data_IF_384894834902
#
_entry.id   IF_384894834902
#
_cell.length_a   1.000
_cell.length_b   1.000
_cell.length_c   1.000
_cell.angle_alpha   90.00
_cell.angle_beta   90.00
_cell.angle_gamma   90.00
#
_symmetry.space_group_name_H-M   'P 1'
#
loop_
_entity.id
_entity.type
_entity.pdbx_description
1 polymer ?
#
# COMPACT_ATOMS: atom_id res chain seq x y z
N UNK A 1 -0.17 -15.94 8.00
CA UNK A 1 1.51 -15.00 7.50
C UNK A 1 1.59 -14.26 6.74
N UNK A 2 0.59 -12.97 7.11
CA UNK A 2 0.42 -11.92 6.48
C UNK A 2 2.13 -10.62 6.79
N UNK A 3 2.55 -10.82 7.42
CA UNK A 3 3.99 -10.02 8.20
C UNK A 3 5.01 -10.23 7.24
N UNK A 4 5.37 -11.58 6.35
CA UNK A 4 6.02 -12.11 5.46
C UNK A 4 6.67 -11.10 5.15
N UNK A 5 6.12 -9.98 3.93
CA UNK A 5 6.66 -9.00 3.71
C UNK A 5 7.68 -7.82 4.49
N UNK A 6 7.00 -7.77 5.40
CA UNK A 6 7.16 -6.87 6.52
C UNK A 6 8.58 -6.82 7.59
N UNK A 7 8.74 -8.22 7.83
CA UNK A 7 9.87 -8.89 8.32
C UNK A 7 10.89 -9.26 7.76
N UNK A 8 10.73 -9.30 6.17
CA UNK A 8 12.00 -9.45 5.61
C UNK A 8 12.55 -8.80 4.93
N UNK A 9 13.82 -7.93 4.85
CA UNK A 9 14.80 -7.14 4.21
C UNK A 9 14.37 -6.81 3.02
N UNK A 10 14.04 -5.56 3.16
CA UNK A 10 13.00 -4.83 2.29
C UNK A 10 14.04 -4.75 0.69
N UNK A 11 14.96 -4.78 0.48
CA UNK A 11 16.10 -4.80 -0.63
C UNK A 11 15.92 -6.45 -1.23
N UNK A 12 15.75 -7.52 -0.20
CA UNK A 12 15.31 -9.22 -0.29
C UNK A 12 13.76 -8.94 -1.16
N UNK A 13 13.28 -8.14 -0.46
CA UNK A 13 11.79 -8.51 -0.74
C UNK A 13 11.86 -8.22 -2.53
N UNK A 14 12.19 -6.76 -2.71
CA UNK A 14 12.24 -6.46 -4.26
C UNK A 14 13.33 -7.42 -4.73
N UNK A 15 14.57 -7.77 -4.62
CA UNK A 15 15.00 -9.11 -5.66
C UNK A 15 14.34 -10.26 -5.65
N UNK A 16 13.61 -10.17 -4.67
CA UNK A 16 12.81 -11.20 -5.06
C UNK A 16 11.40 -11.42 -6.21
N UNK A 17 11.15 -9.87 -5.94
CA UNK A 17 10.06 -9.88 -7.30
C UNK A 17 10.73 -9.53 -8.54
N UNK A 18 11.69 -8.98 -8.93
CA UNK A 18 12.68 -8.31 -9.83
C UNK A 18 12.63 -10.30 -10.16
N UNK A 19 13.01 -10.83 -9.68
CA UNK A 19 13.66 -12.81 -9.94
C UNK A 19 12.04 -13.04 -10.90
N UNK A 20 10.98 -13.03 -10.05
CA UNK A 20 10.05 -13.47 -9.93
C UNK A 20 8.78 -13.16 -11.46
N UNK A 21 9.14 -11.88 -11.92
CA UNK A 21 8.61 -11.10 -12.87
C UNK A 21 9.61 -10.84 -13.80
N UNK A 22 10.87 -11.65 -14.03
CA UNK A 22 12.14 -11.91 -14.86
C UNK A 22 11.46 -12.59 -16.28
N UNK A 23 11.31 -11.63 -17.67
CA UNK A 23 10.90 -12.12 -18.40
C UNK A 23 11.77 -13.76 -19.21
N UNK A 24 12.68 -13.93 -18.53
CA UNK A 24 13.57 -14.93 -19.21
C UNK A 24 13.39 -16.42 -17.87
N UNK A 25 13.87 -15.95 -16.77
CA UNK A 25 13.78 -16.99 -15.75
C UNK A 25 13.29 -17.09 -15.17
N UNK A 26 11.84 -16.13 -14.84
CA UNK A 26 10.91 -15.98 -13.75
C UNK A 26 9.91 -17.28 -13.96
N UNK A 27 9.18 -16.83 -12.69
CA UNK A 27 7.69 -18.12 -12.55
C UNK A 27 6.69 -17.34 -12.88
N UNK A 28 6.38 -15.81 -13.04
CA UNK A 28 5.33 -15.37 -13.18
C UNK A 28 4.59 -15.40 -14.29
N UNK A 29 4.94 -15.57 -15.22
CA UNK A 29 4.64 -15.72 -16.91
C UNK A 29 4.23 -17.33 -16.83
N UNK A 30 4.92 -18.24 -16.77
CA UNK A 30 4.57 -19.40 -16.28
C UNK A 30 3.58 -20.09 -15.58
N UNK A 31 3.37 -19.25 -14.44
CA UNK A 31 1.58 -19.37 -13.54
C UNK A 31 1.00 -19.11 -14.42
N UNK A 32 0.92 -17.35 -15.02
CA UNK A 32 0.18 -17.29 -15.64
C UNK A 32 -0.31 -17.91 -16.95
N UNK A 33 0.85 -18.12 -17.84
CA UNK A 33 0.33 -19.39 -18.97
C UNK A 33 -0.09 -20.60 -17.83
N UNK A 34 0.12 -21.00 -17.30
CA UNK A 34 -0.71 -22.36 -16.35
C UNK A 34 -2.15 -22.40 -16.33
N UNK A 35 -2.20 -20.89 -15.35
CA UNK A 35 -3.99 -20.90 -15.40
C UNK A 35 -4.89 -20.14 -16.60
N UNK A 36 -3.87 -20.23 -17.57
CA UNK A 36 -4.51 -20.17 -19.07
C UNK A 36 -4.88 -18.64 -19.47
N UNK A 37 -3.83 -17.94 -18.91
CA UNK A 37 -3.76 -16.91 -19.94
C UNK A 37 -2.80 -16.52 -21.02
N UNK A 38 -3.41 -16.30 -22.24
CA UNK A 38 -2.94 -16.77 -23.41
C UNK A 38 -0.98 -15.87 -23.65
N UNK A 39 -0.43 -15.87 -23.97
CA UNK A 39 1.17 -15.67 -23.65
C UNK A 39 0.95 -14.50 -24.85
N UNK A 40 0.14 -13.86 -25.66
CA UNK A 40 0.33 -12.97 -26.49
C UNK A 40 -0.59 -12.09 -25.62
N UNK A 41 -1.09 -12.12 -24.16
CA UNK A 41 -1.47 -10.94 -23.76
C UNK A 41 -0.48 -10.71 -22.31
N UNK A 42 0.64 -11.75 -22.39
CA UNK A 42 1.42 -10.94 -20.75
C UNK A 42 2.17 -10.24 -21.63
N UNK A 43 3.25 -9.58 -20.85
CA UNK A 43 4.13 -8.43 -21.68
C UNK A 43 5.60 -8.89 -21.56
N UNK A 44 6.19 -8.47 -22.39
CA UNK A 44 7.36 -8.89 -22.75
C UNK A 44 8.40 -8.29 -21.54
N UNK A 45 8.26 -7.34 -20.63
CA UNK A 45 8.96 -7.05 -19.39
C UNK A 45 7.68 -6.39 -18.65
N UNK A 46 7.21 -7.19 -17.42
CA UNK A 46 7.02 -6.33 -16.14
C UNK A 46 7.13 -5.61 -15.85
N UNK A 47 7.95 -5.16 -15.61
CA UNK A 47 9.02 -3.95 -15.36
C UNK A 47 9.64 -2.80 -15.99
N UNK A 48 9.25 -2.81 -17.27
CA UNK A 48 9.28 -1.51 -18.48
C UNK A 48 7.65 -1.33 -19.01
N UNK A 49 7.17 -2.10 -19.57
CA UNK A 49 5.78 -1.83 -20.48
C UNK A 49 4.85 -1.34 -19.32
N UNK A 50 3.95 -0.41 -20.06
CA UNK A 50 2.62 0.17 -19.29
C UNK A 50 1.80 -0.48 -20.12
N UNK A 51 0.33 -0.82 -19.53
CA UNK A 51 0.28 -0.39 -18.06
C UNK A 51 0.71 -1.48 -16.91
N UNK A 52 1.71 -2.51 -17.03
CA UNK A 52 2.10 -3.73 -16.23
C UNK A 52 3.01 -3.37 -15.08
N UNK A 53 4.08 -2.32 -15.78
CA UNK A 53 4.76 -1.89 -14.52
C UNK A 53 4.23 -1.08 -13.86
N UNK A 54 3.23 -0.19 -13.93
CA UNK A 54 1.71 0.05 -12.97
C UNK A 54 1.39 -0.32 -11.65
N UNK A 55 0.90 -1.27 -12.95
CA UNK A 55 0.13 -2.86 -11.84
C UNK A 55 1.21 -3.43 -11.07
N UNK A 56 2.65 -3.93 -11.40
CA UNK A 56 3.23 -4.14 -10.62
C UNK A 56 3.72 -3.74 -9.42
N UNK A 57 3.76 -2.05 -9.75
CA UNK A 57 3.91 -1.65 -8.64
C UNK A 57 2.91 -1.43 -7.12
N UNK A 58 1.55 -1.32 -7.49
CA UNK A 58 0.59 -1.53 -7.08
C UNK A 58 0.27 -2.99 -6.40
N UNK A 59 0.86 -3.90 -7.09
CA UNK A 59 1.04 -5.46 -6.42
C UNK A 59 1.85 -5.39 -5.06
N UNK A 60 3.15 -5.21 -5.66
CA UNK A 60 4.31 -4.96 -4.44
C UNK A 60 4.16 -4.19 -3.87
N UNK A 61 4.11 -2.71 -3.32
CA UNK A 61 3.80 -1.94 -2.49
C UNK A 61 2.70 -2.11 -1.92
N UNK A 62 1.36 -1.89 -2.43
CA UNK A 62 -0.02 -2.60 -1.75
C UNK A 62 0.35 -4.28 -1.13
N UNK A 63 1.08 -5.13 -1.54
CA UNK A 63 0.90 -6.47 -0.47
C UNK A 63 1.50 -5.82 1.16
N UNK A 64 2.64 -5.14 1.04
CA UNK A 64 3.44 -4.69 2.08
C UNK A 64 2.48 -3.78 3.08
N UNK A 65 1.43 -2.87 2.21
CA UNK A 65 0.16 -1.75 2.66
C UNK A 65 -0.55 -2.59 3.68
N UNK A 66 -1.17 -3.84 2.77
CA UNK A 66 -2.06 -5.00 3.03
C UNK A 66 -1.17 -5.33 4.22
N UNK A 67 -0.41 -6.00 4.21
CA UNK A 67 0.05 -6.32 5.85
C UNK A 67 -0.07 -5.75 6.96
N UNK A 68 0.00 -4.58 6.94
CA UNK A 68 -0.24 -3.85 8.30
C UNK A 68 -1.79 -3.56 8.18
N UNK A 69 -2.37 -3.54 7.25
CA UNK A 69 -4.04 -3.18 7.46
C UNK A 69 -4.33 -4.78 8.30
N UNK A 70 -3.84 -5.73 7.71
CA UNK A 70 -4.50 -6.73 8.37
C UNK A 70 -4.31 -6.87 10.13
N UNK A 71 -3.16 -6.63 10.61
CA UNK A 71 -2.77 -7.04 11.78
C UNK A 71 -3.51 -6.33 12.70
N UNK A 72 -3.79 -4.77 12.15
CA UNK A 72 -4.69 -3.53 12.85
C UNK A 72 -6.14 -4.18 12.77
N UNK A 73 -6.43 -4.67 11.62
CA UNK A 73 -7.94 -5.76 11.39
C UNK A 73 -8.23 -6.78 12.05
N UNK A 74 -6.94 -7.36 12.06
CA UNK A 74 -7.50 -8.86 13.00
C UNK A 74 -7.34 -8.44 14.61
N UNK A 75 -6.65 -7.36 15.42
CA UNK A 75 -6.52 -6.90 15.97
C UNK A 75 -7.80 -6.62 16.75
N UNK A 76 -8.59 -5.61 15.89
CA UNK A 76 -9.53 -4.99 15.71
C UNK A 76 -11.03 -5.98 15.90
N UNK A 77 -10.83 -6.91 14.95
CA UNK A 77 -12.45 -7.85 15.06
C UNK A 77 -12.16 -8.68 16.04
N UNK A 78 -10.82 -8.82 16.71
CA UNK A 78 -10.93 -9.40 18.10
C UNK A 78 -11.30 -9.09 18.98
N UNK A 79 -11.30 -7.75 19.30
CA UNK A 79 -12.09 -6.81 20.57
C UNK A 79 -13.54 -6.65 20.57
N UNK A 80 -14.32 -7.58 19.36
CA UNK A 80 -15.54 -7.38 19.46
C UNK A 80 -16.01 -8.68 20.00
N UNK A 81 -17.23 -7.86 21.52
CA UNK A 81 -17.73 -8.87 22.02
C UNK A 81 -18.39 -10.07 21.08
N UNK A 82 -17.82 -11.42 21.09
CA UNK A 82 -18.67 -12.80 20.79
C UNK A 82 -20.04 -12.49 21.28
N UNK A 83 -20.69 -12.23 21.90
CA UNK A 83 -21.91 -12.31 22.18
C UNK A 83 -22.97 -11.45 20.97
N UNK A 84 -22.57 -10.59 20.90
CA UNK A 84 -22.62 -9.68 19.74
C UNK A 84 -23.02 -10.16 18.38
N UNK A 85 -22.09 -11.41 18.23
CA UNK A 85 -22.24 -12.38 16.96
C UNK A 85 -22.77 -13.56 16.84
N UNK A 86 -23.17 -14.25 18.87
CA UNK A 86 -23.53 -15.66 18.67
C UNK A 86 -24.82 -14.56 18.70
N UNK A 87 -25.83 -13.59 19.08
CA UNK A 87 -26.86 -13.18 18.87
C UNK A 87 -27.61 -13.09 18.00
N UNK A 88 -26.75 -12.46 17.06
CA UNK A 88 -27.35 -11.94 15.45
C UNK A 88 -27.30 -13.55 15.04
N UNK A 89 -26.85 -14.78 14.98
CA UNK A 89 -26.67 -15.25 14.36
C UNK A 89 -27.40 -16.31 14.73
N UNK A 90 -28.23 -16.11 16.45
CA UNK A 90 -29.62 -16.43 16.67
C UNK A 90 -30.98 -15.79 16.29
N UNK A 91 -30.88 -15.06 15.75
CA UNK A 91 -31.39 -14.07 15.57
C UNK A 91 -31.57 -14.57 13.97
N UNK A 92 -30.84 -15.59 13.40
CA UNK A 92 -30.68 -16.25 12.08
C UNK A 92 -30.34 -15.00 11.05
N UNK A 93 -29.20 -14.06 11.38
CA UNK A 93 -28.72 -13.58 10.65
C UNK A 93 -27.11 -14.32 9.88
N UNK A 94 -27.21 -14.13 8.56
CA UNK A 94 -26.04 -14.98 7.54
C UNK A 94 -24.74 -14.12 8.06
N UNK A 95 -23.73 -14.68 7.80
CA UNK A 95 -22.78 -14.44 7.89
C UNK A 95 -22.07 -13.05 7.28
N UNK A 96 -22.34 -12.86 5.97
CA UNK A 96 -22.20 -11.60 4.93
C UNK A 96 -23.08 -10.40 6.03
N UNK A 97 -24.76 -10.83 6.49
CA UNK A 97 -25.23 -9.73 6.94
C UNK A 97 -24.38 -9.41 8.06
N UNK A 98 -23.72 -10.14 9.06
CA UNK A 98 -22.92 -10.10 10.45
C UNK A 98 -21.95 -9.34 10.08
N UNK A 99 -21.43 -9.02 8.44
CA UNK A 99 -19.98 -8.48 8.45
C UNK A 99 -20.27 -7.08 7.93
N UNK A 100 -21.58 -6.71 7.22
CA UNK A 100 -22.09 -5.85 6.90
C UNK A 100 -22.43 -5.04 8.14
N UNK A 101 -23.41 -5.57 8.66
CA UNK A 101 -24.26 -5.17 9.71
C UNK A 101 -23.75 -5.03 10.89
N UNK A 102 -23.05 -5.45 11.48
CA UNK A 102 -21.75 -5.87 12.52
C UNK A 102 -20.19 -5.31 12.86
N UNK A 103 -19.86 -5.99 11.99
CA UNK A 103 -18.46 -5.87 12.00
C UNK A 103 -18.11 -4.71 11.42
N UNK A 104 -18.35 -4.45 10.25
CA UNK A 104 -18.02 -3.52 9.41
C UNK A 104 -18.66 -1.96 10.56
N UNK A 105 -19.34 -1.80 10.82
CA UNK A 105 -20.02 -0.30 11.23
C UNK A 105 -18.91 -0.21 12.59
N UNK A 106 -18.56 -1.54 13.79
CA UNK A 106 -17.84 -1.57 14.41
C UNK A 106 -16.18 -1.35 14.43
N UNK A 107 -15.73 -1.57 12.97
CA UNK A 107 -14.92 -1.50 12.38
C UNK A 107 -14.24 0.21 12.04
N UNK A 108 -15.40 0.53 11.67
CA UNK A 108 -15.31 2.26 11.18
C UNK A 108 -14.04 2.60 11.85
N UNK A 109 -13.55 2.64 13.07
CA UNK A 109 -12.65 3.24 13.09
C UNK A 109 -11.17 2.70 12.93
N UNK A 110 -11.02 1.77 13.31
CA UNK A 110 -9.76 1.28 12.57
C UNK A 110 -9.54 1.21 10.84
N UNK A 111 -10.49 1.20 10.46
CA UNK A 111 -11.03 1.16 8.82
C UNK A 111 -10.12 2.77 8.68
N UNK A 112 -10.91 4.00 9.12
CA UNK A 112 -10.11 5.15 9.15
C UNK A 112 -8.85 5.56 9.46
N UNK A 113 -8.44 5.05 10.76
CA UNK A 113 -6.86 4.85 11.13
C UNK A 113 -5.98 4.22 9.65
N UNK A 114 -5.97 3.35 9.46
CA UNK A 114 -5.39 2.60 8.83
C UNK A 114 -5.81 2.90 6.84
N UNK A 115 -6.71 3.42 6.81
CA UNK A 115 -7.04 4.27 5.37
C UNK A 115 -6.09 5.83 5.49
N UNK A 116 -6.18 6.25 6.26
CA UNK A 116 -5.71 8.06 6.79
C UNK A 116 -4.23 7.92 7.07
N UNK A 117 -3.30 6.55 7.86
CA UNK A 117 -2.31 5.98 7.78
C UNK A 117 -1.50 5.59 6.54
N UNK A 118 -2.24 4.36 5.36
CA UNK A 118 -1.69 3.53 4.58
C UNK A 118 -1.70 5.20 3.55
N UNK A 119 -2.53 6.02 3.11
CA UNK A 119 -2.30 7.33 2.15
C UNK A 119 -1.42 7.94 2.19
N UNK A 120 -0.82 8.27 3.87
CA UNK A 120 0.33 9.36 4.14
C UNK A 120 1.29 8.64 3.70
N UNK A 121 1.16 6.88 4.27
CA UNK A 121 2.68 6.38 3.96
C UNK A 121 3.02 6.20 2.54
N UNK A 122 2.09 5.83 2.01
CA UNK A 122 2.09 5.93 0.27
C UNK A 122 2.64 6.72 -0.42
N UNK A 123 2.21 8.33 -0.08
CA UNK A 123 2.63 9.73 -0.57
C UNK A 123 4.28 9.03 -0.42
N UNK A 124 4.77 9.09 0.87
CA UNK A 124 5.81 9.64 0.81
C UNK A 124 6.84 8.03 0.61
N UNK A 125 6.01 7.17 0.40
CA UNK A 125 6.53 5.73 -0.30
C UNK A 125 7.53 5.72 -1.22
N UNK A 126 8.83 5.91 -1.22
CA UNK A 126 10.00 5.52 -2.66
C UNK A 126 10.85 4.52 -2.26
N UNK A 127 11.27 3.79 -1.84
CA UNK A 127 12.11 2.58 -1.24
C UNK A 127 11.58 1.55 -1.82
N UNK A 128 10.63 0.46 -2.05
CA UNK A 128 10.23 -0.26 -2.63
C UNK A 128 10.56 -0.06 -4.51
N UNK A 129 10.42 1.21 -4.63
CA UNK A 129 10.65 1.58 -5.91
C UNK A 129 11.52 1.85 -6.25
N UNK A 130 12.54 2.31 -5.84
CA UNK A 130 13.57 2.40 -5.39
C UNK A 130 14.81 1.47 -5.73
N UNK A 131 14.04 0.08 -4.86
CA UNK A 131 14.64 -1.27 -5.31
C UNK A 131 14.87 -1.87 -5.97
N UNK A 132 13.32 -1.69 -6.47
CA UNK A 132 12.63 -2.35 -7.68
C UNK A 132 13.19 -1.65 -9.27
N UNK A 133 12.80 -0.73 -9.17
CA UNK A 133 13.10 0.53 -10.48
C UNK A 133 14.35 0.87 -10.32
N UNK A 134 15.12 0.86 -9.47
CA UNK A 134 16.27 1.52 -9.20
C UNK A 134 17.48 0.47 -9.71
N UNK A 135 17.02 -0.51 -9.29
CA UNK A 135 18.23 -1.90 -10.20
C UNK A 135 18.60 -1.35 -11.26
N UNK A 136 19.15 -0.44 -11.88
CA UNK A 136 20.00 -0.16 -13.12
C UNK A 136 21.25 0.41 -12.55
N UNK A 137 21.77 -0.35 -11.43
CA UNK A 137 23.25 -0.09 -11.17
C UNK A 137 23.96 1.15 -10.98
N UNK A 138 24.04 1.55 -9.36
CA UNK A 138 25.21 2.32 -8.76
C UNK A 138 25.66 3.81 -9.68
N UNK A 139 24.94 3.99 -10.39
CA UNK A 139 25.82 5.03 -11.50
C UNK A 139 24.40 5.93 -11.53
N UNK A 140 24.33 6.87 -10.57
CA UNK A 140 23.53 8.24 -10.73
C UNK A 140 22.49 8.66 -11.20
N UNK A 141 21.32 7.59 -11.96
CA UNK A 141 20.04 7.67 -12.64
C UNK A 141 19.18 6.87 -12.06
N UNK A 142 19.21 7.17 -10.46
CA UNK A 142 18.39 6.57 -9.82
C UNK A 142 16.71 6.87 -10.40
N UNK A 143 16.55 7.25 -11.57
CA UNK A 143 14.70 7.74 -11.90
C UNK A 143 14.65 7.32 -13.56
N UNK A 144 15.74 6.93 -14.23
CA UNK A 144 16.07 6.69 -15.87
C UNK A 144 14.95 5.88 -16.05
N UNK A 145 15.09 4.50 -15.35
CA UNK A 145 14.02 3.07 -15.56
C UNK A 145 12.24 3.47 -15.05
N UNK A 146 12.26 3.88 -13.49
CA UNK A 146 11.37 3.99 -12.97
C UNK A 146 10.61 5.22 -13.79
N UNK A 147 10.51 6.64 -14.71
CA UNK A 147 10.76 7.42 -15.68
C UNK A 147 9.99 6.71 -16.80
N UNK A 148 10.97 5.88 -17.46
CA UNK A 148 10.41 5.05 -18.42
C UNK A 148 8.94 4.06 -18.18
N UNK A 149 9.00 3.66 -17.07
CA UNK A 149 8.25 2.45 -16.83
C UNK A 149 7.00 3.01 -16.14
N UNK A 150 6.88 4.46 -15.88
CA UNK A 150 5.87 5.45 -16.04
C UNK A 150 5.65 5.35 -14.07
N UNK A 151 6.26 4.97 -13.49
CA UNK A 151 6.13 4.23 -12.04
C UNK A 151 6.72 4.99 -11.28
N UNK A 152 7.63 6.71 -11.32
CA UNK A 152 8.24 7.31 -10.90
C UNK A 152 7.31 8.15 -10.04
N UNK A 153 6.66 8.43 -8.41
CA UNK A 153 6.71 9.00 -8.10
C UNK A 153 7.32 9.88 -7.23
N UNK A 154 6.28 11.45 -6.76
CA UNK A 154 6.90 12.41 -6.24
C UNK A 154 7.99 12.20 -5.24
N UNK A 155 7.73 11.63 -4.22
CA UNK A 155 8.61 11.12 -3.50
C UNK A 155 10.53 10.67 -4.03
N UNK A 156 10.22 9.55 -4.86
CA UNK A 156 11.38 9.20 -5.51
C UNK A 156 11.61 10.15 -6.23
N UNK A 157 11.18 10.88 -7.09
CA UNK A 157 11.40 12.40 -7.77
C UNK A 157 12.24 13.25 -7.23
N UNK A 158 12.25 13.35 -5.79
CA UNK A 158 12.60 14.56 -4.56
C UNK A 158 14.32 13.78 -4.12
N UNK A 159 13.54 12.93 -3.87
CA UNK A 159 14.73 11.97 -3.68
C UNK A 159 16.01 11.39 -5.00
N UNK A 160 15.74 11.47 -6.15
CA UNK A 160 16.54 11.67 -7.23
C UNK A 160 17.36 12.98 -7.13
N UNK A 161 16.66 14.13 -7.32
CA UNK A 161 17.50 15.61 -7.21
C UNK A 161 17.93 15.48 -5.99
N UNK A 162 17.82 15.10 -5.20
CA UNK A 162 18.53 15.28 -3.80
C UNK A 162 20.18 14.41 -4.08
N UNK A 163 20.04 13.69 -4.17
CA UNK A 163 21.21 12.33 -4.11
C UNK A 163 21.42 12.35 -5.72
N UNK A 164 21.03 12.22 -6.89
CA UNK A 164 21.82 12.03 -8.46
C UNK A 164 22.31 13.22 -8.41
N UNK A 165 21.18 14.62 -8.45
CA UNK A 165 21.41 15.63 -9.02
C UNK A 165 22.71 16.41 -8.34
N UNK A 166 22.22 16.48 -7.21
CA UNK A 166 23.04 17.25 -6.01
C UNK A 166 22.18 18.61 -5.91
N UNK A 167 20.54 18.55 -6.17
CA UNK A 167 19.39 19.72 -5.93
C UNK A 167 19.10 19.58 -4.68
N UNK A 168 19.58 19.57 -3.74
CA UNK A 168 18.88 20.00 -2.45
C UNK A 168 18.06 20.78 -1.87
N UNK A 169 18.36 21.69 -2.80
CA UNK A 169 17.11 23.29 -1.87
C UNK A 169 15.78 22.38 -2.63
N UNK A 170 15.84 22.15 -4.37
CA UNK A 170 15.10 22.29 -5.10
C UNK A 170 14.16 20.78 -4.78
N UNK A 171 14.86 19.40 -4.21
CA UNK A 171 14.67 18.48 -3.76
C UNK A 171 13.53 18.58 -2.21
N UNK A 172 14.05 19.41 -1.62
CA UNK A 172 13.74 20.07 -0.40
C UNK A 172 12.15 20.95 -0.37
N UNK A 173 11.56 21.49 -1.47
CA UNK A 173 10.61 22.19 -2.07
C UNK A 173 9.73 21.17 -1.81
N UNK A 174 9.92 20.43 -3.10
CA UNK A 174 9.29 19.10 -3.57
C UNK A 174 9.05 18.32 -2.08
N UNK A 175 9.71 17.84 -1.46
CA UNK A 175 9.30 17.26 -0.06
C UNK A 175 8.79 17.97 0.55
N UNK A 176 8.20 19.44 0.67
CA UNK A 176 7.59 20.43 1.66
C UNK A 176 6.32 20.54 0.91
N UNK A 177 5.88 20.40 -0.69
CA UNK A 177 4.90 20.20 -1.13
C UNK A 177 3.81 18.87 -0.85
N UNK A 178 5.18 18.14 -0.94
CA UNK A 178 4.17 16.26 -0.29
C UNK A 178 4.20 16.33 0.98
N UNK A 179 4.28 17.40 2.01
CA UNK A 179 4.18 17.56 3.41
C UNK A 179 2.89 18.34 3.43
N UNK A 180 2.70 19.32 3.07
CA UNK A 180 1.93 20.47 2.51
C UNK A 180 0.13 19.81 2.21
N UNK A 181 0.32 18.67 1.06
CA UNK A 181 -0.74 17.51 0.84
C UNK A 181 -0.95 16.64 1.55
N UNK A 182 -0.04 16.09 2.14
CA UNK A 182 -0.60 15.03 3.27
C UNK A 182 -0.95 15.78 4.57
N UNK A 183 -0.58 17.07 4.92
CA UNK A 183 -1.61 17.60 5.58
C UNK A 183 -3.09 17.91 5.39
N UNK A 184 -3.17 18.40 4.08
CA UNK A 184 -4.45 18.70 3.73
C UNK A 184 -5.17 17.39 3.45
N UNK A 185 -4.37 16.51 3.12
CA UNK A 185 -5.25 15.12 3.42
C UNK A 185 -5.67 14.43 4.55
N UNK A 186 -4.68 14.88 5.88
CA UNK A 186 -5.09 14.64 7.38
C UNK A 186 -6.08 15.04 7.59
N UNK A 187 -6.62 16.76 7.09
CA UNK A 187 -7.17 17.48 7.58
C UNK A 187 -8.45 17.33 6.97
N UNK A 188 -8.58 16.76 5.93
CA UNK A 188 -9.85 16.12 5.11
C UNK A 188 -10.59 14.89 5.96
N UNK A 189 -9.30 14.00 6.30
CA UNK A 189 -9.83 12.78 6.80
C UNK A 189 -10.68 13.28 8.32
N UNK A 190 -9.70 13.72 8.92
CA UNK A 190 -10.87 14.37 10.29
C UNK A 190 -12.02 14.92 10.31
N UNK A 191 -12.44 15.40 8.72
CA UNK A 191 -13.70 16.41 8.20
C UNK A 191 -14.41 15.32 8.36
N UNK A 192 -13.96 14.37 7.43
CA UNK A 192 -15.02 13.12 6.62
C UNK A 192 -15.68 12.32 7.79
N UNK A 193 -14.49 11.75 8.57
CA UNK A 193 -14.41 10.98 9.84
C UNK A 193 -14.87 12.04 10.86
N UNK A 194 -15.23 12.96 11.19
CA UNK A 194 -16.20 13.64 12.55
C UNK A 194 -15.19 13.74 13.45
N UNK A 195 -13.99 14.17 13.62
CA UNK A 195 -13.06 13.81 14.97
C UNK A 195 -13.18 14.06 16.35
N UNK A 196 -14.05 15.12 16.21
CA UNK A 196 -14.54 15.91 17.44
C UNK A 196 -15.74 14.76 17.67
N UNK A 197 -16.67 14.38 17.34
CA UNK A 197 -17.82 13.39 18.15
C UNK A 197 -16.88 12.33 18.45
N UNK A 198 -15.76 11.87 18.41
CA UNK A 198 -14.99 10.86 18.92
C UNK A 198 -14.08 10.96 19.78
N UNK A 199 -13.77 12.39 20.13
CA UNK A 199 -13.17 12.23 21.73
C UNK A 199 -13.63 12.98 22.45
N UNK A 200 -15.22 12.81 22.18
CA UNK A 200 -16.37 13.18 23.27
C UNK A 200 -16.04 12.11 24.10
N UNK A 201 -16.25 12.02 25.46
CA UNK A 201 -16.46 11.27 26.47
C UNK A 201 -17.67 10.59 26.27
N UNK A 202 -17.72 8.66 26.16
CA UNK A 202 -18.87 8.55 25.82
C UNK A 202 -20.09 8.65 27.22
N UNK A 203 -21.28 9.46 26.83
CA UNK A 203 -22.12 9.90 27.89
C UNK A 203 -22.55 8.22 28.02
N UNK A 204 -22.16 7.35 29.12
CA UNK A 204 -22.63 6.65 29.36
C UNK A 204 -23.03 7.24 30.81
N UNK A 205 -23.97 7.64 31.50
CA UNK A 205 -24.61 7.40 32.47
C UNK A 205 -24.87 6.16 33.08
N UNK A 206 -23.83 5.98 34.23
CA UNK A 206 -24.23 4.38 34.74
C UNK A 206 -25.83 4.38 35.15
#
# INVERSE_FOLDING_TARGET
>A
SWLLPRITPGIIYALLWIWFVDPRVGLFNKLLSMIGVPEHLLPGSWLLEKPYAQLLLVIVNGYVGASFGMIVYTAAIKSIPPDLINAALVDGATDFQVVRRIIIPLLKWPILFVTAWQTLSLLASYEYILMVWGAGGGGGDYAGVARAAGVMVWSLYSYSKAFAEYLYGYAAAISMVLVVIGLALILLYFKIFGFKRLMEPSRVEV
#
